data_IF_221637645567
#
_entry.id   IF_221637645567
#
_cell.length_a   1.000
_cell.length_b   1.000
_cell.length_c   1.000
_cell.angle_alpha   90.00
_cell.angle_beta   90.00
_cell.angle_gamma   90.00
#
_symmetry.space_group_name_H-M   'P 1'
#
loop_
_entity.id
_entity.type
_entity.pdbx_description
1 polymer ?
#
# COMPACT_ATOMS: atom_id res chain seq x y z
N UNK A 1 -5.30 -36.89 -27.34
CA UNK A 1 -4.92 -37.33 -25.94
C UNK A 1 -3.85 -36.31 -25.91
N UNK A 2 -4.09 -35.33 -25.64
CA UNK A 2 -2.83 -34.16 -25.19
C UNK A 2 -2.36 -34.52 -23.70
N UNK A 3 -1.15 -35.07 -23.64
CA UNK A 3 -0.09 -35.39 -22.33
C UNK A 3 -0.24 -34.13 -21.74
N UNK A 4 -0.69 -33.08 -20.94
CA UNK A 4 -0.67 -32.49 -20.19
C UNK A 4 0.29 -32.43 -19.10
N UNK A 5 1.60 -32.54 -18.67
CA UNK A 5 2.40 -32.80 -17.68
C UNK A 5 1.54 -32.54 -16.21
N UNK A 6 1.18 -33.28 -15.25
CA UNK A 6 0.13 -33.41 -13.88
C UNK A 6 1.63 -32.98 -12.91
N UNK A 7 1.70 -31.47 -12.82
CA UNK A 7 2.67 -31.27 -11.71
C UNK A 7 1.95 -31.95 -10.17
N UNK A 8 2.81 -32.45 -9.66
CA UNK A 8 1.79 -32.92 -8.25
C UNK A 8 1.49 -31.67 -7.44
N UNK A 9 0.48 -31.71 -7.11
CA UNK A 9 -1.29 -31.16 -6.55
C UNK A 9 -0.35 -30.04 -5.57
N UNK A 10 0.47 -31.00 -4.71
CA UNK A 10 1.16 -30.08 -3.22
C UNK A 10 2.12 -29.63 -3.24
N UNK A 11 3.37 -29.64 -4.22
CA UNK A 11 4.79 -28.98 -4.12
C UNK A 11 4.51 -27.85 -5.39
N UNK A 12 3.15 -27.66 -6.22
CA UNK A 12 3.69 -26.35 -6.97
C UNK A 12 3.06 -25.12 -6.23
N UNK A 13 1.86 -26.05 -5.50
CA UNK A 13 1.24 -25.10 -4.10
C UNK A 13 2.33 -24.29 -3.13
N UNK A 14 2.86 -25.42 -2.79
CA UNK A 14 3.23 -24.89 -1.40
C UNK A 14 4.66 -24.00 -2.18
N UNK A 15 5.38 -24.50 -3.38
CA UNK A 15 5.74 -23.67 -3.93
C UNK A 15 5.87 -21.85 -4.64
N UNK A 16 4.65 -22.09 -4.72
CA UNK A 16 3.73 -20.99 -5.14
C UNK A 16 3.14 -19.99 -3.63
N UNK A 17 2.97 -20.32 -2.50
CA UNK A 17 2.77 -19.97 -1.54
C UNK A 17 4.10 -19.61 -0.90
N UNK A 18 5.43 -20.22 -1.19
CA UNK A 18 6.34 -19.66 -0.68
C UNK A 18 6.79 -17.66 -1.31
N UNK A 19 6.23 -17.82 -2.61
CA UNK A 19 6.73 -16.85 -3.51
C UNK A 19 6.08 -15.78 -3.21
N UNK A 20 5.02 -15.90 -2.47
CA UNK A 20 3.85 -15.04 -2.35
C UNK A 20 4.40 -14.88 -0.78
N UNK A 21 4.69 -15.49 -0.01
CA UNK A 21 5.38 -15.30 1.31
C UNK A 21 6.57 -14.15 1.55
N UNK A 22 7.32 -14.29 0.36
CA UNK A 22 8.27 -13.28 0.00
C UNK A 22 7.85 -12.29 -0.62
N UNK A 23 6.88 -11.78 -1.61
CA UNK A 23 6.68 -10.85 -1.76
C UNK A 23 5.95 -10.37 -0.76
N UNK A 24 4.90 -10.69 -0.34
CA UNK A 24 4.60 -10.17 0.95
C UNK A 24 5.35 -9.24 2.11
N UNK A 25 6.76 -9.89 2.39
CA UNK A 25 7.62 -9.38 3.40
C UNK A 25 8.43 -8.33 2.60
N UNK A 26 8.63 -8.36 1.41
CA UNK A 26 9.07 -7.20 0.16
C UNK A 26 7.70 -6.06 0.13
N UNK A 27 6.34 -6.12 0.67
CA UNK A 27 5.18 -5.04 0.21
C UNK A 27 5.78 -4.62 1.94
N UNK A 28 5.24 -5.81 3.03
CA UNK A 28 5.44 -4.74 3.86
C UNK A 28 6.67 -4.13 4.20
N UNK A 29 8.41 -4.29 4.53
CA UNK A 29 9.09 -3.53 4.01
C UNK A 29 9.02 -2.05 2.90
N UNK A 30 8.63 -2.44 2.03
CA UNK A 30 8.04 -1.02 1.39
C UNK A 30 6.96 -0.03 1.94
N UNK A 31 5.97 -0.83 2.67
CA UNK A 31 5.04 0.21 3.60
C UNK A 31 5.59 0.80 4.35
N UNK A 32 6.53 -0.02 5.55
CA UNK A 32 7.40 0.54 6.60
C UNK A 32 8.39 1.75 6.31
N UNK A 33 8.94 1.64 4.59
CA UNK A 33 9.33 3.16 4.34
C UNK A 33 8.46 3.84 4.09
N UNK A 34 7.64 3.61 3.56
CA UNK A 34 6.31 4.94 3.18
C UNK A 34 6.16 5.85 4.80
N UNK A 35 5.64 4.60 5.63
CA UNK A 35 5.04 5.08 7.02
C UNK A 35 6.49 6.15 7.54
N UNK A 36 7.55 5.74 7.24
CA UNK A 36 8.74 6.58 7.37
C UNK A 36 8.73 8.54 6.99
N UNK A 37 8.70 7.98 5.91
CA UNK A 37 8.10 9.37 4.87
C UNK A 37 6.82 10.44 5.73
N UNK A 38 5.98 9.57 6.24
CA UNK A 38 4.61 9.86 6.61
C UNK A 38 5.23 10.78 8.36
N UNK A 39 6.25 9.70 8.71
CA UNK A 39 6.26 10.30 10.10
C UNK A 39 7.10 11.72 10.17
N UNK A 40 8.20 12.14 9.40
CA UNK A 40 8.65 13.09 8.84
C UNK A 40 7.93 14.03 7.69
N UNK A 41 6.89 14.00 6.90
CA UNK A 41 5.88 15.20 6.90
C UNK A 41 5.20 15.32 8.29
N UNK A 42 4.76 14.65 8.99
CA UNK A 42 3.90 14.69 10.05
C UNK A 42 4.81 16.16 11.26
N UNK A 43 5.87 15.85 10.87
CA UNK A 43 6.77 16.89 11.71
C UNK A 43 6.98 18.23 10.74
N UNK A 44 6.70 18.21 9.73
CA UNK A 44 7.05 18.98 9.25
C UNK A 44 5.76 19.81 8.90
N UNK A 45 4.09 19.03 8.84
CA UNK A 45 2.90 19.91 9.20
C UNK A 45 2.91 19.98 10.93
N UNK A 46 3.34 19.62 11.45
CA UNK A 46 3.64 20.42 13.23
C UNK A 46 4.24 21.67 13.31
N UNK A 47 5.44 21.75 12.63
CA UNK A 47 6.33 23.09 12.88
C UNK A 47 5.85 24.16 11.58
N UNK A 48 4.61 23.62 10.71
CA UNK A 48 4.34 24.26 9.77
C UNK A 48 2.52 25.10 9.97
N UNK A 49 1.80 24.11 10.84
CA UNK A 49 0.70 24.69 11.89
C UNK A 49 -0.40 23.87 10.86
N UNK A 50 -0.24 22.85 9.89
CA UNK A 50 -0.64 22.10 8.69
C UNK A 50 -1.21 21.20 9.10
N UNK A 51 -2.70 20.85 9.11
CA UNK A 51 -3.61 19.43 9.41
C UNK A 51 -3.06 18.38 8.81
N UNK A 52 -3.05 17.14 9.56
CA UNK A 52 -2.79 16.13 9.51
C UNK A 52 -3.50 15.69 7.90
N UNK A 53 -5.04 16.18 8.22
CA UNK A 53 -5.70 15.80 6.95
C UNK A 53 -5.80 17.37 5.93
N UNK A 54 -5.43 16.66 4.51
CA UNK A 54 -5.52 17.73 3.24
C UNK A 54 -6.29 16.50 2.62
N UNK A 55 -7.60 17.32 2.13
CA UNK A 55 -8.74 16.26 1.16
C UNK A 55 -8.13 16.37 -0.05
N UNK A 56 -7.26 17.35 -0.81
CA UNK A 56 -6.91 17.37 -2.35
C UNK A 56 -5.73 16.43 -2.42
N UNK A 57 -5.17 16.28 -1.55
CA UNK A 57 -3.60 15.41 -1.28
C UNK A 57 -4.43 13.95 -1.13
N UNK A 58 -5.55 13.41 -0.56
CA UNK A 58 -5.81 12.08 -0.60
C UNK A 58 -6.34 12.47 -1.91
N UNK A 59 -7.14 13.06 -2.69
CA UNK A 59 -7.58 12.37 -3.88
C UNK A 59 -6.46 12.51 -4.94
N UNK A 60 -5.65 13.37 -4.94
CA UNK A 60 -4.64 13.30 -5.55
C UNK A 60 -3.51 11.79 -5.31
N UNK A 61 -3.07 11.29 -4.47
CA UNK A 61 -2.86 9.90 -3.94
C UNK A 61 -3.66 8.81 -4.42
N UNK A 62 -5.23 8.63 -4.24
CA UNK A 62 -5.71 7.45 -4.61
C UNK A 62 -5.83 8.10 -6.29
N UNK A 63 -6.33 8.74 -7.12
CA UNK A 63 -5.91 8.60 -8.21
C UNK A 63 -4.59 8.98 -9.13
N UNK A 64 -3.20 9.18 -8.15
CA UNK A 64 -2.45 8.52 -9.07
C UNK A 64 -2.04 6.70 -8.53
N UNK A 65 -2.73 6.04 -7.69
CA UNK A 65 -2.63 4.86 -7.16
C UNK A 65 -3.27 3.93 -8.72
N UNK A 66 -4.78 4.53 -8.79
CA UNK A 66 -5.13 4.38 -9.92
C UNK A 66 -4.42 4.10 -10.74
N UNK A 67 -4.28 5.12 -11.61
CA UNK A 67 -3.10 5.61 -12.74
C UNK A 67 -2.05 4.22 -13.09
N UNK A 68 -1.54 4.39 -11.72
CA UNK A 68 -0.08 3.25 -11.89
C UNK A 68 -0.71 1.72 -11.87
N UNK A 69 -2.28 1.22 -11.47
CA UNK A 69 -2.75 0.10 -10.96
C UNK A 69 -2.99 -0.09 -12.94
N UNK A 70 -3.45 0.77 -13.64
CA UNK A 70 -3.76 0.66 -14.68
C UNK A 70 -2.55 0.48 -15.88
N UNK A 71 -1.76 1.18 -15.49
CA UNK A 71 -0.15 0.85 -15.99
C UNK A 71 0.04 -0.48 -15.92
N UNK A 72 -0.01 -1.34 -14.39
CA UNK A 72 0.56 -2.71 -14.19
C UNK A 72 -0.20 -3.45 -14.20
N UNK A 73 -1.37 -3.45 -15.02
CA UNK A 73 -2.34 -4.46 -15.13
C UNK A 73 -3.50 -4.70 -13.54
N UNK A 74 -3.36 -4.17 -12.43
CA UNK A 74 -3.73 -4.27 -11.30
C UNK A 74 -5.64 -3.55 -11.24
N UNK A 75 -6.08 -3.98 -10.72
CA UNK A 75 -7.69 -3.34 -11.08
C UNK A 75 -7.55 -2.16 -10.22
N UNK A 76 -8.13 -0.91 -10.26
CA UNK A 76 -7.94 0.29 -10.50
C UNK A 76 -8.67 0.60 -9.34
N UNK A 77 -9.68 0.07 -8.89
CA UNK A 77 -10.61 0.14 -7.98
C UNK A 77 -10.20 -0.57 -6.33
N UNK A 78 -9.24 -1.38 -6.71
CA UNK A 78 -8.88 -2.40 -5.51
C UNK A 78 -7.42 -1.35 -5.32
N UNK A 79 -6.32 -1.01 -5.99
CA UNK A 79 -5.25 -0.17 -5.82
C UNK A 79 -5.90 1.01 -5.14
N UNK A 80 -7.35 2.02 -5.43
CA UNK A 80 -7.79 2.59 -4.51
C UNK A 80 -8.32 2.40 -3.01
N UNK A 81 -9.30 1.77 -2.83
CA UNK A 81 -9.63 1.18 -1.97
C UNK A 81 -8.18 0.82 -0.71
N UNK A 82 -7.42 0.05 -1.41
CA UNK A 82 -6.07 0.02 -0.30
C UNK A 82 -5.15 1.20 -0.09
N UNK A 83 -5.00 1.95 -1.26
CA UNK A 83 -4.66 3.49 -0.40
C UNK A 83 -5.46 4.22 0.12
N UNK A 84 -6.65 4.44 -0.41
CA UNK A 84 -7.60 5.38 1.03
C UNK A 84 -7.72 4.64 1.74
N UNK A 85 -7.88 3.24 2.55
CA UNK A 85 -7.65 2.11 3.94
C UNK A 85 -5.85 3.11 4.46
N UNK A 86 -5.11 2.73 3.97
CA UNK A 86 -3.81 3.12 4.26
C UNK A 86 -3.36 4.60 4.40
N UNK A 87 -4.31 5.47 3.87
CA UNK A 87 -4.16 6.90 3.89
C UNK A 87 -5.00 7.00 5.74
N UNK A 88 -5.88 6.76 5.37
CA UNK A 88 -6.94 7.06 6.84
C UNK A 88 -6.47 6.24 7.56
N UNK A 89 -5.83 5.67 7.87
CA UNK A 89 -5.16 5.09 8.91
C UNK A 89 -3.71 5.72 9.75
N UNK A 90 -2.79 6.38 8.32
CA UNK A 90 -2.21 7.63 8.87
C UNK A 90 -2.22 8.54 8.81
N UNK A 91 -3.45 8.97 8.57
CA UNK A 91 -4.26 10.49 8.99
C UNK A 91 -4.63 10.51 10.56
N UNK A 92 -4.76 9.27 10.94
CA UNK A 92 -5.31 9.31 12.21
C UNK A 92 -4.31 9.16 13.00
N UNK A 93 -3.13 8.62 12.50
CA UNK A 93 -1.43 8.27 13.47
C UNK A 93 -1.22 9.63 13.70
N UNK A 94 -1.36 10.84 12.72
CA UNK A 94 -0.85 11.84 12.22
C UNK A 94 -1.66 13.31 13.41
N UNK A 95 -3.12 12.59 13.36
CA UNK A 95 -3.76 13.34 14.29
C UNK A 95 -3.31 13.21 15.76
N UNK A 96 -3.11 12.28 16.13
CA UNK A 96 -2.68 12.06 17.35
C UNK A 96 -1.72 12.59 17.99
N UNK A 97 -0.55 12.69 16.72
CA UNK A 97 1.13 13.27 16.85
C UNK A 97 0.68 15.14 17.04
N UNK A 98 -0.31 15.28 16.20
CA UNK A 98 -0.56 16.82 15.99
C UNK A 98 -1.09 17.14 17.34
N UNK A 99 -2.36 16.58 17.78
CA UNK A 99 -2.90 17.27 19.04
C UNK A 99 -2.14 16.81 20.62
N UNK A 100 -0.83 16.83 20.25
CA UNK A 100 -0.50 16.50 21.45
C UNK A 100 0.46 17.91 21.89
#
# INVERSE_FOLDING_TARGET
>A
MTDEPILPPDSAMHALRARIDELDSRLVALLSERAALIDEAARIKLREGLPARIDSRVEEVAANARRLAEEKGLDPGLAESLWRMMMEHFIAQEDRLLSR
#
